data_IF_379140413218
#
_entry.id   IF_379140413218
#
_cell.length_a   1.000
_cell.length_b   1.000
_cell.length_c   1.000
_cell.angle_alpha   90.00
_cell.angle_beta   90.00
_cell.angle_gamma   90.00
#
_symmetry.space_group_name_H-M   'P 1'
#
loop_
_entity.id
_entity.type
_entity.pdbx_description
1 polymer ?
#
# COMPACT_ATOMS: atom_id res chain seq x y z
N UNK A 1 -20.80 6.86 -43.36
CA UNK A 1 -19.34 6.32 -43.91
C UNK A 1 -19.24 6.20 -42.03
N UNK A 2 -19.42 4.90 -41.72
CA UNK A 2 -19.10 5.05 -40.23
C UNK A 2 -18.15 4.30 -40.15
N UNK A 3 -16.81 4.22 -39.60
CA UNK A 3 -15.50 3.70 -39.14
C UNK A 3 -16.13 2.23 -38.20
N UNK A 4 -15.63 1.51 -38.08
CA UNK A 4 -15.71 0.61 -37.23
C UNK A 4 -15.02 1.23 -35.99
N UNK A 5 -15.51 0.54 -34.79
CA UNK A 5 -14.33 0.94 -33.44
C UNK A 5 -13.18 0.31 -33.46
N UNK A 6 -12.01 1.01 -33.51
CA UNK A 6 -10.75 -0.26 -33.33
C UNK A 6 -10.47 -0.84 -32.11
N UNK A 7 -10.53 -2.10 -32.52
CA UNK A 7 -10.23 -3.14 -31.66
C UNK A 7 -8.85 -3.03 -30.80
N UNK A 8 -8.61 -2.15 -30.43
CA UNK A 8 -7.32 -2.20 -30.20
C UNK A 8 -6.88 -1.26 -28.98
N UNK A 9 -7.63 -1.80 -27.79
CA UNK A 9 -7.77 -1.41 -26.38
C UNK A 9 -7.16 -2.28 -25.32
N UNK A 10 -7.36 -3.41 -25.73
CA UNK A 10 -8.07 -4.60 -24.28
C UNK A 10 -7.19 -5.97 -24.76
N UNK A 11 -5.73 -5.91 -25.57
CA UNK A 11 -4.84 -6.48 -25.24
C UNK A 11 -3.70 -5.84 -24.79
N UNK A 12 -3.23 -4.80 -24.50
CA UNK A 12 -2.36 -3.85 -24.23
C UNK A 12 -2.27 -3.47 -22.44
N UNK A 13 -3.72 -3.42 -21.94
CA UNK A 13 -3.86 -3.07 -20.60
C UNK A 13 -3.71 -4.52 -19.82
N UNK A 14 -4.10 -5.44 -20.23
CA UNK A 14 -3.60 -6.65 -20.24
C UNK A 14 -1.91 -7.04 -19.51
N UNK A 15 -1.20 -6.32 -20.72
CA UNK A 15 -0.05 -6.90 -20.59
C UNK A 15 1.52 -5.95 -19.47
N UNK A 16 0.51 -5.11 -18.59
CA UNK A 16 1.17 -4.03 -17.99
C UNK A 16 1.25 -4.63 -16.60
N UNK A 17 0.70 -5.67 -15.85
CA UNK A 17 0.60 -6.13 -14.96
C UNK A 17 1.17 -7.29 -14.82
N UNK A 18 2.05 -8.12 -15.71
CA UNK A 18 2.50 -9.04 -15.83
C UNK A 18 4.30 -8.75 -15.96
N UNK A 19 4.39 -8.13 -16.76
CA UNK A 19 6.20 -7.38 -17.46
C UNK A 19 6.22 -6.69 -16.54
N UNK A 20 5.81 -6.07 -15.80
CA UNK A 20 7.01 -5.07 -14.62
C UNK A 20 7.26 -5.55 -13.76
N UNK A 21 6.57 -6.98 -12.87
CA UNK A 21 6.94 -7.64 -12.13
C UNK A 21 8.65 -8.47 -11.89
N UNK A 22 8.43 -9.32 -13.17
CA UNK A 22 10.06 -9.73 -13.29
C UNK A 22 10.80 -9.07 -13.91
N UNK A 23 10.62 -7.70 -14.56
CA UNK A 23 11.39 -6.31 -15.01
C UNK A 23 12.30 -5.72 -13.67
N UNK A 24 11.58 -5.89 -12.67
CA UNK A 24 12.19 -5.27 -11.46
C UNK A 24 13.17 -5.91 -10.86
N UNK A 25 13.17 -7.02 -10.75
CA UNK A 25 14.48 -7.90 -10.43
C UNK A 25 15.50 -8.40 -11.06
N UNK A 26 15.14 -8.08 -12.23
CA UNK A 26 16.19 -8.54 -13.45
C UNK A 26 16.82 -6.79 -13.82
N UNK A 27 16.25 -5.57 -13.84
CA UNK A 27 16.86 -4.43 -13.54
C UNK A 27 17.79 -4.05 -12.43
N UNK A 28 17.39 -4.50 -11.07
CA UNK A 28 18.15 -4.78 -10.31
C UNK A 28 19.59 -5.49 -10.21
N UNK A 29 19.83 -6.78 -11.27
CA UNK A 29 20.85 -7.20 -11.27
C UNK A 29 21.62 -6.71 -12.82
N UNK A 30 20.91 -6.01 -13.47
CA UNK A 30 21.95 -5.42 -14.85
C UNK A 30 22.29 -3.71 -14.19
N UNK A 31 21.70 -3.45 -13.19
CA UNK A 31 22.51 -2.09 -12.39
C UNK A 31 23.41 -2.48 -11.26
N UNK A 32 24.13 -3.64 -11.09
CA UNK A 32 24.81 -3.90 -10.29
C UNK A 32 26.56 -3.31 -10.13
N UNK A 33 26.23 -2.25 -9.81
CA UNK A 33 27.85 -1.85 -9.27
C UNK A 33 28.56 -2.83 -8.00
N UNK A 34 29.25 -3.25 -8.29
CA UNK A 34 29.88 -4.37 -7.44
C UNK A 34 30.13 -4.24 -5.86
N UNK A 35 29.38 -3.24 -5.21
CA UNK A 35 29.77 -3.10 -4.43
C UNK A 35 28.12 -3.18 -3.22
N UNK A 36 27.25 -3.53 -3.69
CA UNK A 36 25.68 -4.13 -3.39
C UNK A 36 25.72 -5.52 -3.83
N UNK A 37 26.44 -6.62 -4.74
CA UNK A 37 26.56 -7.91 -4.81
C UNK A 37 26.21 -8.39 -3.17
N UNK A 38 26.89 -8.20 -2.61
CA UNK A 38 26.69 -8.77 -1.36
C UNK A 38 25.28 -8.55 -0.53
N UNK A 39 24.29 -7.61 -1.02
CA UNK A 39 22.96 -7.11 -0.69
C UNK A 39 22.37 -7.03 -1.44
N UNK A 40 22.06 -7.91 -2.54
CA UNK A 40 20.86 -8.33 -3.37
C UNK A 40 20.01 -9.03 -2.80
N UNK A 41 19.79 -9.49 -1.38
CA UNK A 41 18.82 -9.95 -0.76
C UNK A 41 18.09 -8.69 -0.40
N UNK A 42 18.64 -7.02 0.21
CA UNK A 42 17.89 -7.03 0.89
C UNK A 42 16.63 -5.99 -0.16
N UNK A 43 17.10 -6.19 -1.74
CA UNK A 43 16.48 -5.83 -2.81
C UNK A 43 15.14 -6.60 -3.64
N UNK A 44 15.09 -7.88 -2.22
CA UNK A 44 14.03 -9.00 -2.85
C UNK A 44 12.33 -8.21 -2.42
N UNK A 45 11.53 -8.47 -3.31
CA UNK A 45 10.21 -7.83 -3.09
C UNK A 45 9.51 -9.14 -1.83
N UNK A 46 9.74 -10.52 -2.40
CA UNK A 46 9.15 -11.65 -1.31
C UNK A 46 9.92 -11.01 0.08
N UNK A 47 10.76 -10.62 0.08
CA UNK A 47 11.42 -10.58 1.73
C UNK A 47 10.89 -9.15 1.84
N UNK A 48 10.52 -8.07 1.39
CA UNK A 48 10.21 -7.17 1.83
C UNK A 48 8.41 -7.25 2.44
N UNK A 49 7.76 -8.12 1.57
CA UNK A 49 6.70 -8.71 1.76
C UNK A 49 5.68 -8.46 3.35
N UNK A 50 7.01 -8.90 3.91
CA UNK A 50 7.47 -9.72 5.40
C UNK A 50 7.40 -8.71 6.22
N UNK A 51 7.00 -8.83 7.20
CA UNK A 51 6.75 -7.79 8.61
C UNK A 51 8.26 -8.32 9.38
N UNK A 52 9.47 -7.01 9.81
CA UNK A 52 10.34 -7.78 10.52
C UNK A 52 9.74 -8.57 11.45
N UNK A 53 11.17 -8.90 12.41
CA UNK A 53 10.75 -9.88 13.29
C UNK A 53 10.91 -8.98 14.74
N UNK A 54 9.89 -8.91 15.51
CA UNK A 54 10.51 -8.13 16.75
C UNK A 54 11.50 -8.22 17.53
N UNK A 55 12.34 -6.52 17.57
CA UNK A 55 13.59 -6.53 18.19
C UNK A 55 13.75 -6.18 19.71
N UNK A 56 14.52 -5.78 19.95
CA UNK A 56 14.73 -5.28 21.84
C UNK A 56 14.05 -3.64 21.81
N UNK A 57 13.73 -3.15 20.73
CA UNK A 57 12.52 -1.62 20.80
C UNK A 57 12.02 -2.03 19.17
N UNK A 58 10.59 -2.06 19.83
CA UNK A 58 9.68 -1.63 18.64
C UNK A 58 9.05 -0.25 18.57
N UNK A 59 8.72 0.10 17.74
CA UNK A 59 8.00 1.45 17.24
C UNK A 59 6.98 1.63 18.25
N UNK A 60 7.00 2.54 19.23
CA UNK A 60 6.28 2.93 20.99
C UNK A 60 5.50 4.06 20.57
N UNK A 61 4.42 4.22 20.26
CA UNK A 61 3.66 5.89 20.24
C UNK A 61 3.51 6.13 21.48
N UNK A 62 3.79 7.47 21.51
CA UNK A 62 4.10 7.78 23.00
C UNK A 62 2.77 8.66 23.02
N UNK A 63 1.59 8.27 24.60
CA UNK A 63 0.55 9.32 24.02
C UNK A 63 0.67 10.89 25.55
N UNK A 64 0.15 11.81 25.06
CA UNK A 64 0.05 12.99 25.81
C UNK A 64 -1.00 13.30 26.66
N UNK A 65 -1.75 12.47 25.85
CA UNK A 65 -3.14 12.47 26.47
C UNK A 65 -4.23 11.26 25.94
N UNK A 66 -5.98 11.10 26.25
CA UNK A 66 -6.47 10.22 26.35
C UNK A 66 -6.58 9.80 24.49
N UNK A 67 -6.98 8.18 24.10
CA UNK A 67 -6.94 7.87 22.82
C UNK A 67 -8.39 8.87 22.07
N UNK A 68 -8.53 8.98 20.98
CA UNK A 68 -9.35 9.46 20.36
C UNK A 68 -9.75 8.55 20.36
N UNK A 69 -11.63 8.49 20.87
CA UNK A 69 -12.36 7.90 19.92
C UNK A 69 -12.63 8.23 18.65
N UNK A 70 -13.45 7.03 17.99
CA UNK A 70 -13.70 6.62 16.64
C UNK A 70 -14.35 8.02 16.17
N UNK A 71 -13.98 8.35 15.32
CA UNK A 71 -14.32 9.11 14.32
C UNK A 71 -15.57 9.15 13.27
N UNK A 72 -16.11 9.98 12.82
CA UNK A 72 -16.66 10.28 11.53
C UNK A 72 -16.01 9.16 10.50
N UNK A 73 -16.67 8.09 9.87
CA UNK A 73 -16.18 7.77 8.42
C UNK A 73 -16.64 8.19 6.93
N UNK A 74 -15.66 8.45 6.61
CA UNK A 74 -15.75 9.08 5.16
C UNK A 74 -16.59 8.52 4.37
N UNK A 75 -17.77 9.09 3.66
CA UNK A 75 -18.89 7.86 2.66
C UNK A 75 -17.56 7.81 1.57
N UNK A 76 -17.59 6.58 1.33
CA UNK A 76 -16.40 6.10 0.22
C UNK A 76 -17.68 5.90 -1.48
N UNK A 77 -17.12 6.06 -2.75
CA UNK A 77 -17.58 5.34 -4.03
C UNK A 77 -17.61 3.91 -3.93
N UNK A 78 -17.55 3.54 -4.93
CA UNK A 78 -17.84 2.17 -5.30
C UNK A 78 -16.36 1.59 -5.74
N UNK A 79 -16.11 2.28 -6.36
CA UNK A 79 -14.29 1.96 -6.85
C UNK A 79 -13.88 2.28 -5.71
N UNK A 80 -13.74 3.61 -4.40
CA UNK A 80 -12.83 3.92 -3.68
C UNK A 80 -13.66 2.24 -2.26
N UNK A 81 -14.37 1.84 -2.60
CA UNK A 81 -14.70 0.88 -1.80
C UNK A 81 -14.26 -0.51 -1.86
N UNK A 82 -14.03 -0.99 -3.07
CA UNK A 82 -13.27 -2.25 -3.70
C UNK A 82 -12.04 -1.84 -3.41
N UNK A 83 -11.86 -0.79 -3.81
CA UNK A 83 -9.56 -0.59 -3.45
C UNK A 83 -9.46 -1.04 -1.75
N UNK A 84 -10.62 -0.41 -1.42
CA UNK A 84 -10.14 -0.58 0.15
C UNK A 84 -10.65 -2.40 0.62
N UNK A 85 -11.27 -2.55 0.47
CA UNK A 85 -11.54 -4.35 0.18
C UNK A 85 -10.11 -4.98 0.07
N UNK A 86 -9.60 -4.89 -0.91
CA UNK A 86 -8.25 -5.47 -2.02
C UNK A 86 -7.21 -4.68 -0.81
N UNK A 87 -6.77 -3.61 -0.62
CA UNK A 87 -6.04 -3.31 0.20
C UNK A 87 -6.00 -3.88 1.68
N UNK A 88 -7.14 -4.22 2.29
CA UNK A 88 -7.50 -4.92 3.33
C UNK A 88 -7.39 -6.61 3.17
N UNK A 89 -7.75 -7.06 2.24
CA UNK A 89 -6.88 -8.51 2.06
C UNK A 89 -5.34 -8.93 1.77
N UNK A 90 -5.07 -8.22 1.00
CA UNK A 90 -3.55 -7.90 0.43
C UNK A 90 -2.62 -7.70 2.06
N UNK A 91 -2.98 -6.95 2.90
CA UNK A 91 -2.11 -6.19 3.74
C UNK A 91 -2.45 -7.43 5.00
N UNK A 92 -3.54 -7.83 4.79
CA UNK A 92 -3.91 -9.35 6.01
C UNK A 92 -3.18 -10.63 5.57
N UNK A 93 -3.32 -10.76 4.32
CA UNK A 93 -2.29 -11.80 3.59
C UNK A 93 -0.79 -11.56 3.96
N UNK A 94 -0.26 -10.46 3.76
CA UNK A 94 1.41 -9.67 4.03
C UNK A 94 1.25 -9.74 5.90
N UNK A 95 0.69 -9.69 6.03
CA UNK A 95 0.57 -9.77 7.64
C UNK A 95 1.03 -8.09 8.44
N UNK A 96 0.77 -7.83 7.18
CA UNK A 96 1.19 -6.05 7.82
C UNK A 96 -0.01 -5.48 8.91
N UNK A 97 -1.47 -5.74 8.56
CA UNK A 97 -2.22 -5.40 9.50
C UNK A 97 -3.21 -6.86 9.42
N UNK A 98 -3.99 -6.27 11.13
CA UNK A 98 -4.64 -7.40 11.69
C UNK A 98 -5.94 -7.08 12.08
N UNK A 99 -6.99 -7.63 12.39
CA UNK A 99 -8.07 -7.26 12.94
C UNK A 99 -8.11 -6.70 14.55
N UNK A 100 -8.58 -6.03 14.82
CA UNK A 100 -8.71 -5.12 16.03
C UNK A 100 -9.82 -4.80 17.01
N UNK A 101 -9.80 -5.19 18.08
CA UNK A 101 -10.95 -4.34 19.14
C UNK A 101 -10.95 -3.03 19.40
N UNK A 102 -9.63 -2.64 18.70
CA UNK A 102 -9.44 -1.06 19.58
C UNK A 102 -10.42 0.10 19.96
N UNK A 103 -10.50 0.44 21.27
CA UNK A 103 -11.65 1.86 20.90
C UNK A 103 -11.54 2.99 20.29
N UNK A 104 -10.15 2.94 19.56
CA UNK A 104 -9.73 4.10 18.81
C UNK A 104 -9.97 3.96 17.59
N UNK A 105 -10.18 4.48 16.87
CA UNK A 105 -10.09 4.20 15.00
C UNK A 105 -9.77 5.55 14.12
N UNK A 106 -9.19 5.72 13.54
CA UNK A 106 -8.68 6.48 12.20
C UNK A 106 -9.92 6.41 10.93
N UNK A 107 -10.12 7.06 10.38
CA UNK A 107 -11.02 7.02 8.75
C UNK A 107 -9.88 6.70 7.91
N UNK A 108 -10.27 6.40 6.99
CA UNK A 108 -9.64 6.59 5.51
C UNK A 108 -9.82 7.02 4.43
N UNK A 109 -8.84 7.71 3.61
CA UNK A 109 -9.25 8.80 2.72
C UNK A 109 -8.54 7.94 1.50
N UNK A 110 -8.61 8.57 0.28
CA UNK A 110 -8.40 8.11 -0.78
C UNK A 110 -7.78 9.59 -1.94
N UNK A 111 -7.00 9.67 -2.51
CA UNK A 111 -6.28 10.31 -3.25
C UNK A 111 -6.07 10.17 -4.36
N UNK A 112 -6.47 10.73 -5.35
CA UNK A 112 -6.32 10.48 -6.63
C UNK A 112 -4.75 11.01 -7.76
N UNK A 113 -4.04 9.78 -8.04
CA UNK A 113 -2.99 10.04 -8.59
C UNK A 113 -2.96 10.95 -9.76
N UNK A 114 -1.74 11.40 -10.49
CA UNK A 114 -1.94 11.38 -11.47
C UNK A 114 -2.12 10.68 -12.91
N UNK A 115 -1.58 9.46 -13.02
CA UNK A 115 -2.22 8.47 -13.43
C UNK A 115 -3.74 7.99 -13.64
N UNK A 116 -4.38 8.31 -12.94
CA UNK A 116 -5.90 8.26 -12.39
C UNK A 116 -5.80 7.02 -10.94
N UNK A 117 -4.80 7.00 -10.48
CA UNK A 117 -4.99 5.33 -9.76
C UNK A 117 -5.61 6.07 -8.16
N UNK A 118 -5.75 5.24 -7.40
CA UNK A 118 -6.50 5.78 -5.97
C UNK A 118 -5.42 5.71 -4.83
N UNK A 119 -4.83 6.25 -4.24
CA UNK A 119 -3.73 5.79 -3.28
C UNK A 119 -4.76 6.15 -1.50
N UNK A 120 -4.75 5.18 -1.05
CA UNK A 120 -4.80 4.96 0.21
C UNK A 120 -4.39 5.63 1.36
N UNK A 121 -5.03 6.87 1.89
CA UNK A 121 -4.62 7.21 3.10
C UNK A 121 -5.08 7.08 4.53
N UNK A 122 -4.88 6.65 5.60
CA UNK A 122 -5.09 6.67 6.89
C UNK A 122 -4.79 8.15 7.49
N UNK A 123 -6.32 8.87 7.86
CA UNK A 123 -5.95 10.66 8.48
C UNK A 123 -5.81 9.96 9.82
N UNK A 124 -4.97 9.90 10.72
CA UNK A 124 -3.80 10.03 11.51
C UNK A 124 -4.23 11.72 12.64
N UNK A 125 -5.34 12.44 11.62
CA UNK A 125 -4.88 13.77 12.42
C UNK A 125 -5.50 13.82 14.30
N UNK A 126 -6.34 13.69 14.57
CA UNK A 126 -6.77 13.23 15.75
C UNK A 126 -5.95 12.74 16.50
N UNK A 127 -5.21 11.40 16.34
CA UNK A 127 -4.25 10.59 17.14
C UNK A 127 -2.94 11.41 16.99
N UNK A 128 -2.53 12.03 15.87
CA UNK A 128 -1.08 12.99 15.48
C UNK A 128 -1.52 14.42 16.97
N UNK A 129 -2.41 14.78 16.84
CA UNK A 129 -2.71 15.57 18.21
C UNK A 129 -2.43 15.41 19.38
N UNK A 130 -2.62 14.15 19.66
CA UNK A 130 -2.65 13.90 21.55
C UNK A 130 -1.03 12.66 21.45
N UNK A 131 -0.52 12.62 20.20
CA UNK A 131 0.77 12.13 20.72
C UNK A 131 2.59 13.12 20.71
N UNK A 132 3.09 12.62 21.40
CA UNK A 132 4.40 13.29 21.41
C UNK A 132 5.25 13.06 20.21
#
# INVERSE_FOLDING_TARGET
>A
MVLPPSSYHDSLEELWDEEEETEGVENVMKVSTSVYDQHLDFFSKVKAEKNPPHRACDHHIELEGSLPRVGVIYSLSIQESDRLRAYISENVESCFIRPSSSSTGAPVLFLKKKDGGLHLCVDYGKLNAVTS
#
